data_IF_597276525170
#
_entry.id   IF_597276525170
#
_cell.length_a   1.000
_cell.length_b   1.000
_cell.length_c   1.000
_cell.angle_alpha   90.00
_cell.angle_beta   90.00
_cell.angle_gamma   90.00
#
_symmetry.space_group_name_H-M   'P 1'
#
loop_
_entity.id
_entity.type
_entity.pdbx_description
1 polymer ?
#
# COMPACT_ATOMS: atom_id res chain seq x y z
N UNK A 1 -51.19 -13.08 39.79
CA UNK A 1 -51.33 -11.93 39.82
C UNK A 1 -49.38 -11.34 39.24
N UNK A 2 -49.11 -11.50 37.98
CA UNK A 2 -47.80 -11.38 37.75
C UNK A 2 -47.56 -10.00 36.17
N UNK A 3 -48.26 -9.21 36.25
CA UNK A 3 -47.88 -8.56 35.16
C UNK A 3 -46.50 -8.06 35.44
N UNK A 4 -46.22 -7.62 36.70
CA UNK A 4 -45.42 -6.32 36.92
C UNK A 4 -43.93 -7.11 36.57
N UNK A 5 -43.69 -8.58 37.39
CA UNK A 5 -42.19 -9.25 36.95
C UNK A 5 -41.73 -9.22 35.37
N UNK A 6 -42.51 -9.55 34.43
CA UNK A 6 -42.38 -9.88 33.44
C UNK A 6 -42.18 -8.10 32.57
N UNK A 7 -42.77 -6.94 32.85
CA UNK A 7 -42.29 -5.81 32.37
C UNK A 7 -41.10 -5.65 33.02
N UNK A 8 -40.35 -5.95 33.80
CA UNK A 8 -39.24 -5.57 34.86
C UNK A 8 -37.84 -6.70 34.04
N UNK A 9 -38.21 -7.62 33.65
CA UNK A 9 -37.85 -8.84 33.13
C UNK A 9 -37.12 -8.41 31.47
N UNK A 10 -38.29 -8.21 30.74
CA UNK A 10 -38.22 -7.39 29.47
C UNK A 10 -37.40 -5.79 29.09
N UNK A 11 -37.63 -5.26 30.35
CA UNK A 11 -36.75 -4.25 30.29
C UNK A 11 -34.95 -4.60 30.66
N UNK A 12 -34.54 -5.13 30.86
CA UNK A 12 -33.43 -6.00 32.13
C UNK A 12 -32.76 -6.28 30.66
N UNK A 13 -33.52 -7.41 29.61
CA UNK A 13 -33.17 -7.68 28.50
C UNK A 13 -32.72 -6.96 27.10
N UNK A 14 -33.65 -5.90 27.43
CA UNK A 14 -33.33 -4.88 26.60
C UNK A 14 -32.29 -3.94 26.58
N UNK A 15 -32.41 -3.10 27.96
CA UNK A 15 -31.24 -2.95 28.15
C UNK A 15 -29.44 -3.73 28.70
N UNK A 16 -29.65 -4.99 28.48
CA UNK A 16 -28.54 -5.62 28.64
C UNK A 16 -28.16 -5.94 27.44
N UNK A 17 -29.46 -5.77 25.83
CA UNK A 17 -28.76 -5.72 24.51
C UNK A 17 -27.76 -4.75 24.23
N UNK A 18 -28.93 -3.80 24.61
CA UNK A 18 -28.48 -2.01 24.03
C UNK A 18 -27.09 -1.68 24.66
N UNK A 19 -26.70 -2.40 26.10
CA UNK A 19 -25.20 -2.30 26.85
C UNK A 19 -24.29 -3.17 25.93
N UNK A 20 -24.67 -4.49 25.79
CA UNK A 20 -23.79 -6.00 25.12
C UNK A 20 -23.64 -5.15 23.34
N UNK A 21 -24.47 -4.69 22.57
CA UNK A 21 -24.08 -4.14 21.68
C UNK A 21 -23.38 -3.04 21.30
N UNK A 22 -23.72 -2.07 22.59
CA UNK A 22 -22.59 -0.73 22.24
C UNK A 22 -21.23 -1.11 23.21
N UNK A 23 -20.95 -1.94 24.18
CA UNK A 23 -20.06 -2.45 24.45
C UNK A 23 -18.97 -3.12 22.99
N UNK A 24 -19.96 -4.02 22.18
CA UNK A 24 -19.14 -4.80 21.08
C UNK A 24 -18.52 -3.91 19.73
N UNK A 25 -19.88 -2.66 19.69
CA UNK A 25 -19.23 -1.42 18.94
C UNK A 25 -17.82 -1.15 19.30
N UNK A 26 -17.60 -0.91 20.21
CA UNK A 26 -16.72 -0.39 21.40
C UNK A 26 -15.56 -0.88 21.14
N UNK A 27 -15.64 -2.36 21.03
CA UNK A 27 -14.44 -2.84 20.87
C UNK A 27 -13.55 -3.16 19.51
N UNK A 28 -14.96 -3.37 18.92
CA UNK A 28 -14.84 -3.22 17.40
C UNK A 28 -13.93 -2.12 16.98
N UNK A 29 -14.21 -0.63 17.35
CA UNK A 29 -13.47 0.22 16.95
C UNK A 29 -12.39 0.63 17.61
N UNK A 30 -12.23 0.11 19.03
CA UNK A 30 -10.73 -0.26 19.65
C UNK A 30 -10.09 -0.55 18.93
N UNK A 31 -10.33 -1.80 18.38
CA UNK A 31 -9.13 -3.07 17.58
C UNK A 31 -8.72 -1.96 17.11
N UNK A 32 -9.14 -1.28 15.20
CA UNK A 32 -8.05 -0.53 14.57
C UNK A 32 -7.41 0.45 15.00
N UNK A 33 -8.21 1.70 16.02
CA UNK A 33 -7.17 2.39 16.63
C UNK A 33 -6.16 2.18 17.67
N UNK A 34 -6.24 1.23 18.21
CA UNK A 34 -5.00 0.53 18.66
C UNK A 34 -4.18 -0.23 17.50
N UNK A 35 -4.42 -0.64 16.59
CA UNK A 35 -3.75 -1.06 15.69
C UNK A 35 -3.02 0.48 14.88
N UNK A 36 -3.64 1.47 14.44
CA UNK A 36 -2.96 2.47 14.32
C UNK A 36 -1.96 3.31 15.16
N UNK A 37 -2.89 3.42 16.50
CA UNK A 37 -1.36 3.49 17.48
C UNK A 37 0.21 2.84 17.52
N UNK A 38 -0.43 1.36 17.09
CA UNK A 38 0.99 0.65 17.20
C UNK A 38 1.86 0.85 15.80
N UNK A 39 0.83 0.90 15.15
CA UNK A 39 1.48 1.39 13.81
C UNK A 39 2.26 2.52 13.73
N UNK A 40 1.65 3.82 14.50
CA UNK A 40 2.32 5.11 14.35
C UNK A 40 3.41 5.25 14.96
N UNK A 41 3.80 4.30 16.18
CA UNK A 41 4.77 4.08 17.16
C UNK A 41 5.55 2.94 16.31
N UNK A 42 5.51 2.05 15.12
CA UNK A 42 6.47 1.57 15.18
C UNK A 42 7.01 2.26 13.61
N UNK A 43 6.34 3.23 12.75
CA UNK A 43 6.24 3.71 11.87
C UNK A 43 7.58 5.31 12.69
N UNK A 44 7.20 5.56 13.75
CA UNK A 44 8.50 6.40 13.79
C UNK A 44 9.75 5.73 14.50
N UNK A 45 9.53 4.53 14.76
CA UNK A 45 11.19 3.67 14.67
C UNK A 45 11.13 3.25 13.35
N UNK A 46 10.90 3.00 12.16
CA UNK A 46 10.79 2.44 11.22
C UNK A 46 11.34 3.60 10.54
N UNK A 47 11.48 5.57 11.29
CA UNK A 47 12.51 6.37 10.42
C UNK A 47 13.45 6.40 10.48
N UNK A 48 14.25 5.36 11.28
CA UNK A 48 15.87 5.46 11.57
C UNK A 48 16.40 4.48 10.19
N UNK A 49 15.58 3.59 10.13
CA UNK A 49 15.73 2.46 8.74
C UNK A 49 15.39 2.43 7.71
N UNK A 50 14.32 3.44 7.31
CA UNK A 50 14.09 4.03 6.27
C UNK A 50 15.04 4.41 5.28
N UNK A 51 15.58 5.10 5.86
CA UNK A 51 16.80 6.04 4.73
C UNK A 51 18.02 4.80 4.25
N UNK A 52 18.18 3.81 5.24
CA UNK A 52 18.95 2.44 4.74
C UNK A 52 18.38 1.79 3.64
N UNK A 53 16.94 1.20 3.98
CA UNK A 53 16.24 0.58 3.03
C UNK A 53 15.70 1.19 1.59
N UNK A 54 15.66 2.63 1.61
CA UNK A 54 16.00 3.59 0.40
C UNK A 54 16.76 3.45 -0.18
N UNK A 55 17.60 3.31 0.33
CA UNK A 55 19.08 3.05 -0.07
C UNK A 55 19.35 1.39 -0.65
N UNK A 56 19.50 0.88 -0.42
CA UNK A 56 19.25 -0.71 -0.80
C UNK A 56 18.95 -0.97 -1.56
N UNK A 57 17.28 -0.17 -1.73
CA UNK A 57 16.66 -0.54 -2.48
C UNK A 57 17.03 0.25 -4.27
N UNK A 58 16.89 1.39 -3.98
CA UNK A 58 17.78 1.61 -5.45
C UNK A 58 18.97 1.26 -6.18
N UNK A 59 19.80 1.27 -5.03
CA UNK A 59 20.72 0.01 -5.31
C UNK A 59 20.74 -1.24 -6.01
N UNK A 60 19.77 -1.66 -6.07
CA UNK A 60 19.31 -2.88 -6.05
C UNK A 60 18.24 -2.28 -7.83
N UNK A 61 17.55 -1.43 -7.42
CA UNK A 61 16.95 -0.87 -8.53
C UNK A 61 18.52 -0.67 -10.04
N UNK A 62 19.45 0.20 -8.86
CA UNK A 62 21.10 0.47 -10.19
C UNK A 62 21.27 -0.86 -10.88
N UNK A 63 21.67 -2.27 -10.07
CA UNK A 63 21.99 -3.42 -10.42
C UNK A 63 21.31 -3.83 -11.37
N UNK A 64 19.88 -3.42 -10.95
CA UNK A 64 18.54 -4.13 -12.04
C UNK A 64 18.70 -3.76 -13.33
N UNK A 65 19.10 -2.34 -14.00
CA UNK A 65 19.13 -1.89 -14.86
C UNK A 65 19.54 -2.57 -16.08
N UNK A 66 21.43 -2.85 -15.80
CA UNK A 66 21.63 -3.75 -16.95
C UNK A 66 21.12 -5.12 -17.44
N UNK A 67 20.49 -5.88 -15.99
CA UNK A 67 19.75 -7.06 -16.50
C UNK A 67 18.40 -7.05 -17.44
N UNK A 68 17.70 -5.47 -17.33
CA UNK A 68 17.01 -5.09 -17.69
C UNK A 68 17.01 -5.24 -19.46
N UNK A 69 18.29 -4.70 -19.78
CA UNK A 69 18.83 -4.51 -20.91
C UNK A 69 18.90 -5.79 -21.90
N UNK A 70 19.26 -7.02 -20.45
CA UNK A 70 19.84 -8.01 -21.31
C UNK A 70 17.77 -8.70 -21.49
N UNK A 71 17.87 -9.38 -23.02
CA UNK A 71 16.33 -9.73 -23.26
C UNK A 71 16.06 -10.71 -22.82
N UNK A 72 16.76 -11.99 -22.45
CA UNK A 72 16.33 -12.80 -21.35
C UNK A 72 16.20 -12.94 -20.30
N UNK A 73 16.49 -12.11 -19.39
CA UNK A 73 16.08 -11.61 -18.03
C UNK A 73 14.91 -10.27 -18.00
N UNK A 74 14.31 -9.94 -18.74
CA UNK A 74 13.48 -9.01 -18.77
C UNK A 74 12.37 -9.57 -17.24
N UNK A 75 11.57 -10.79 -18.06
CA UNK A 75 11.09 -10.89 -16.93
C UNK A 75 11.14 -11.11 -15.71
N UNK A 76 12.37 -11.34 -14.94
CA UNK A 76 13.06 -11.40 -13.61
C UNK A 76 13.33 -9.94 -13.23
N UNK A 77 13.68 -9.42 -14.10
CA UNK A 77 13.66 -8.05 -13.82
C UNK A 77 12.44 -6.91 -13.84
N UNK A 78 11.47 -7.47 -14.23
CA UNK A 78 9.97 -6.56 -14.44
C UNK A 78 9.06 -7.17 -12.90
N UNK A 79 9.78 -8.53 -12.47
CA UNK A 79 9.29 -8.83 -11.17
C UNK A 79 10.03 -8.20 -9.89
N UNK A 80 11.46 -8.02 -9.94
CA UNK A 80 12.18 -7.48 -8.66
C UNK A 80 11.65 -6.11 -8.81
N UNK A 81 11.90 -4.87 -10.10
CA UNK A 81 11.45 -3.88 -9.86
C UNK A 81 10.14 -3.60 -9.69
N UNK A 82 8.56 -4.71 -9.68
CA UNK A 82 7.36 -4.45 -8.81
C UNK A 82 7.99 -5.09 -7.54
N UNK A 83 8.59 -5.50 -7.06
CA UNK A 83 8.64 -5.67 -5.69
C UNK A 83 9.65 -4.38 -4.58
N UNK A 84 10.63 -4.17 -5.95
CA UNK A 84 11.43 -2.57 -4.99
C UNK A 84 10.01 -1.46 -5.11
N UNK A 85 9.42 -1.32 -6.08
CA UNK A 85 7.96 -0.07 -6.22
C UNK A 85 7.16 -0.67 -4.80
N UNK A 86 7.18 -1.61 -4.24
CA UNK A 86 6.15 -2.25 -2.79
C UNK A 86 6.99 -1.73 -2.10
N UNK A 87 8.58 -1.62 -1.73
CA UNK A 87 9.14 -1.36 -0.69
C UNK A 87 8.68 -0.11 -0.94
N UNK A 88 9.23 1.05 -1.84
CA UNK A 88 8.84 2.41 -1.90
C UNK A 88 7.73 2.87 -1.52
N UNK A 89 6.56 2.48 -2.15
CA UNK A 89 5.84 2.54 -1.79
C UNK A 89 5.39 2.62 0.14
N UNK A 90 5.52 1.56 0.41
CA UNK A 90 6.09 1.01 2.04
C UNK A 90 6.74 2.27 3.04
N UNK A 91 7.59 2.01 2.38
CA UNK A 91 8.56 3.48 3.05
C UNK A 91 7.70 4.87 3.09
N UNK A 92 7.34 4.98 1.54
CA UNK A 92 6.60 6.70 1.38
C UNK A 92 5.45 6.28 2.71
N UNK A 93 4.73 5.56 2.95
CA UNK A 93 3.55 4.95 3.43
C UNK A 93 4.40 5.60 4.84
N UNK A 94 5.20 4.44 5.97
CA UNK A 94 5.05 4.78 6.50
C UNK A 94 5.98 6.17 7.22
N UNK A 95 6.49 6.53 6.38
CA UNK A 95 7.22 8.16 6.47
C UNK A 95 6.13 8.88 6.57
N UNK A 96 5.45 8.99 5.75
CA UNK A 96 4.33 10.34 5.76
C UNK A 96 3.03 9.86 7.22
N UNK A 97 3.18 8.68 7.77
CA UNK A 97 2.38 7.85 8.83
C UNK A 97 3.29 8.70 9.78
N UNK A 98 4.61 8.53 9.77
CA UNK A 98 5.46 8.75 11.45
C UNK A 98 5.16 10.39 11.53
N UNK A 99 5.10 11.11 10.11
CA UNK A 99 5.51 12.73 10.02
C UNK A 99 3.95 13.00 10.96
N UNK A 100 2.72 12.50 9.95
CA UNK A 100 1.58 13.21 10.52
C UNK A 100 0.91 12.97 12.34
N UNK A 101 1.91 11.82 12.30
CA UNK A 101 1.46 11.49 13.77
C UNK A 101 2.26 12.35 14.77
N UNK A 102 3.99 12.95 14.36
CA UNK A 102 4.42 13.62 14.85
C UNK A 102 3.41 15.36 15.13
N UNK A 103 3.13 15.73 13.99
CA UNK A 103 2.93 16.80 14.16
C UNK A 103 1.46 17.05 14.55
N UNK A 104 0.45 16.29 13.77
CA UNK A 104 -0.89 16.28 14.51
C UNK A 104 -1.46 15.87 15.10
N UNK A 105 -0.49 14.08 15.18
CA UNK A 105 -1.07 13.75 16.95
C UNK A 105 -2.16 12.22 16.27
N UNK A 106 -2.72 11.50 16.84
CA UNK A 106 -3.26 10.58 16.59
C UNK A 106 -4.33 10.57 15.74
N UNK A 107 -5.17 12.11 15.99
CA UNK A 107 -6.23 12.71 15.27
C UNK A 107 -6.21 12.62 13.36
N UNK A 108 -4.79 13.40 12.85
CA UNK A 108 -4.26 13.43 11.63
C UNK A 108 -4.48 12.04 11.15
N UNK A 109 -3.90 10.99 11.92
CA UNK A 109 -3.02 9.95 11.09
C UNK A 109 -4.99 9.14 11.18
N UNK A 110 -5.90 9.34 11.78
CA UNK A 110 -7.51 8.57 11.85
C UNK A 110 -7.79 9.49 10.52
N UNK A 111 -7.57 10.32 10.79
CA UNK A 111 -8.64 11.67 9.32
C UNK A 111 -7.66 10.33 7.62
N UNK A 112 -6.18 10.11 7.84
CA UNK A 112 -5.34 9.90 7.01
C UNK A 112 -5.63 8.52 6.47
N UNK A 113 -5.88 7.65 7.38
CA UNK A 113 -6.60 6.55 7.25
C UNK A 113 -7.72 6.09 6.34
N UNK A 114 -8.52 6.72 6.98
CA UNK A 114 -10.35 7.20 6.76
C UNK A 114 -10.19 7.47 5.39
N UNK A 115 -9.66 8.03 4.57
CA UNK A 115 -9.41 8.41 3.24
C UNK A 115 -8.27 7.03 2.55
N UNK A 116 -9.22 5.68 2.88
CA UNK A 116 -8.55 4.46 2.21
C UNK A 116 -7.11 4.20 2.01
N UNK A 117 -6.32 4.49 3.27
CA UNK A 117 -5.53 4.34 3.37
C UNK A 117 -4.13 5.79 2.46
N UNK A 118 -4.44 5.55 1.60
CA UNK A 118 -4.05 7.05 0.82
C UNK A 118 -4.04 8.37 1.39
N UNK A 119 -4.78 8.85 2.27
CA UNK A 119 -5.00 9.97 2.90
C UNK A 119 -4.17 9.66 3.95
N UNK A 120 -3.14 9.17 4.12
CA UNK A 120 -1.74 9.01 5.14
C UNK A 120 -0.60 9.94 4.66
N UNK A 121 -0.62 9.68 2.92
CA UNK A 121 0.33 10.25 2.63
C UNK A 121 -0.07 12.03 2.30
N UNK A 122 -1.44 12.28 2.00
CA UNK A 122 -2.24 13.48 1.53
C UNK A 122 -2.19 13.92 3.04
N UNK A 123 -2.19 13.50 4.35
CA UNK A 123 -2.58 14.31 5.47
C UNK A 123 -0.90 14.68 6.07
N UNK A 124 0.02 13.60 5.76
CA UNK A 124 1.04 13.82 6.09
C UNK A 124 2.15 15.09 5.04
N UNK A 125 1.28 15.52 3.80
CA UNK A 125 1.68 16.33 3.37
C UNK A 125 1.28 17.49 3.58
N UNK A 126 -0.16 17.48 3.64
CA UNK A 126 -0.67 18.87 4.66
C UNK A 126 -0.22 19.44 5.80
N UNK A 127 0.48 17.97 6.58
CA UNK A 127 0.68 18.55 7.83
C UNK A 127 2.65 18.96 7.89
N UNK A 128 3.10 18.39 6.81
CA UNK A 128 4.73 19.28 5.95
C UNK A 128 3.99 20.61 5.40
N UNK A 129 3.71 20.92 5.06
CA UNK A 129 2.44 22.01 4.06
C UNK A 129 2.58 23.08 5.65
N UNK A 130 1.88 23.10 6.61
CA UNK A 130 1.54 23.50 7.63
C UNK A 130 2.81 23.96 8.85
N UNK A 131 3.40 22.96 8.62
CA UNK A 131 4.43 22.74 9.87
C UNK A 131 5.53 23.89 8.63
N UNK A 132 6.06 24.37 7.31
CA UNK A 132 6.90 24.72 6.73
C UNK A 132 8.18 23.77 7.00
N UNK A 133 8.03 22.36 6.83
CA UNK A 133 9.32 21.38 6.44
C UNK A 133 9.44 21.02 4.78
N UNK A 134 10.05 22.11 4.22
CA UNK A 134 10.31 21.46 2.57
C UNK A 134 10.71 20.57 2.41
N UNK A 135 11.59 20.04 3.16
CA UNK A 135 12.71 18.58 3.49
C UNK A 135 11.66 17.76 3.27
N UNK A 136 10.93 17.58 4.19
CA UNK A 136 9.77 16.30 4.34
C UNK A 136 9.27 16.74 3.43
N UNK A 137 8.53 17.70 2.34
CA UNK A 137 8.54 17.57 1.10
C UNK A 137 8.62 16.85 0.06
N UNK A 138 10.22 17.04 0.18
CA UNK A 138 11.05 16.75 -1.23
C UNK A 138 11.05 15.29 -1.28
N UNK A 139 11.21 14.93 0.69
CA UNK A 139 11.28 13.47 0.75
C UNK A 139 10.18 12.44 0.08
N UNK A 140 8.71 13.09 0.82
CA UNK A 140 8.10 12.25 0.12
C UNK A 140 7.58 12.52 -1.73
N UNK A 141 7.63 13.77 -2.25
CA UNK A 141 8.04 13.99 -3.37
C UNK A 141 9.28 12.96 -4.21
N UNK A 142 10.12 12.46 -3.49
CA UNK A 142 11.79 12.06 -4.21
C UNK A 142 10.52 10.42 -3.79
N UNK A 143 10.25 9.68 -3.00
CA UNK A 143 9.88 8.51 -2.78
C UNK A 143 8.37 8.14 -3.52
N UNK A 144 7.69 9.16 -3.52
CA UNK A 144 6.62 9.17 -4.81
C UNK A 144 7.36 9.20 -6.01
N UNK A 145 7.90 9.79 -6.53
CA UNK A 145 8.80 9.59 -8.07
C UNK A 145 9.13 8.08 -7.94
N UNK A 146 9.79 7.81 -6.89
CA UNK A 146 10.32 6.61 -6.85
C UNK A 146 9.61 5.25 -6.87
N UNK A 147 8.78 5.55 -6.34
CA UNK A 147 7.54 4.23 -6.55
C UNK A 147 6.78 4.50 -7.67
N UNK A 148 6.39 5.60 -8.35
CA UNK A 148 5.88 5.56 -9.37
C UNK A 148 6.69 5.00 -10.50
N UNK A 149 7.56 5.51 -10.47
CA UNK A 149 8.55 5.49 -11.38
C UNK A 149 9.13 3.71 -11.52
N UNK A 150 9.72 3.07 -10.42
CA UNK A 150 9.90 1.57 -10.34
C UNK A 150 8.41 0.31 -11.31
N UNK A 151 7.18 1.17 -10.67
CA UNK A 151 6.24 0.84 -11.22
C UNK A 151 5.64 0.99 -12.79
N UNK A 152 5.67 1.98 -13.20
CA UNK A 152 5.74 2.23 -14.64
C UNK A 152 6.90 1.34 -15.56
N UNK A 153 8.14 1.24 -15.12
CA UNK A 153 8.98 0.49 -15.53
C UNK A 153 9.09 -0.92 -15.57
N UNK A 154 8.62 -1.21 -14.12
CA UNK A 154 7.51 -2.90 -14.27
C UNK A 154 7.27 -3.37 -15.52
N UNK A 155 6.09 -2.58 -15.22
CA UNK A 155 5.42 -2.96 -16.28
C UNK A 155 4.95 -2.88 -17.17
N UNK A 156 6.47 -1.85 -17.93
CA UNK A 156 7.46 -1.89 -19.78
C UNK A 156 7.72 -2.98 -19.51
N UNK A 157 8.44 -3.52 -18.74
CA UNK A 157 9.45 -4.38 -18.75
C UNK A 157 8.77 -6.03 -19.01
N UNK A 158 7.60 -6.07 -18.24
CA UNK A 158 6.47 -6.90 -18.12
C UNK A 158 6.22 -7.08 -19.33
N UNK A 159 5.61 -6.08 -20.17
CA UNK A 159 4.91 -6.02 -21.79
C UNK A 159 6.18 -6.96 -22.89
N UNK A 160 7.59 -6.16 -22.77
CA UNK A 160 8.56 -6.28 -23.25
C UNK A 160 9.09 -7.93 -23.84
N UNK A 161 8.45 -8.62 -22.43
CA UNK A 161 8.49 -9.94 -21.74
C UNK A 161 8.10 -10.79 -22.27
N UNK A 162 6.83 -10.17 -22.41
CA UNK A 162 5.34 -11.13 -22.98
C UNK A 162 5.37 -10.96 -24.27
N UNK A 163 5.44 -10.00 -25.15
CA UNK A 163 6.00 -10.44 -26.90
C UNK A 163 6.89 -10.88 -26.99
N UNK A 164 8.07 -11.14 -26.55
CA UNK A 164 9.01 -12.28 -26.41
C UNK A 164 8.81 -13.96 -27.00
N UNK A 165 7.56 -14.03 -25.23
CA UNK A 165 7.13 -15.50 -25.26
C UNK A 165 6.31 -15.55 -26.87
N UNK A 166 5.39 -14.63 -27.12
CA UNK A 166 4.65 -14.64 -28.27
C UNK A 166 5.16 -14.89 -29.29
N UNK A 167 6.74 -14.13 -29.81
CA UNK A 167 7.23 -14.38 -31.16
C UNK A 167 7.86 -15.46 -31.02
N UNK A 168 8.56 -16.28 -30.30
CA UNK A 168 8.60 -17.83 -29.58
C UNK A 168 7.60 -18.58 -30.24
N UNK A 169 6.70 -18.49 -29.70
CA UNK A 169 5.34 -18.97 -29.57
C UNK A 169 5.19 -19.53 -31.02
N UNK A 170 4.67 -18.02 -31.94
CA UNK A 170 4.78 -18.44 -33.58
C UNK A 170 5.65 -18.35 -34.19
N UNK A 171 7.41 -18.83 -33.75
CA UNK A 171 8.24 -19.77 -34.31
C UNK A 171 8.44 -20.84 -34.13
N UNK A 172 7.52 -21.41 -33.60
CA UNK A 172 7.69 -22.99 -32.85
C UNK A 172 6.54 -23.85 -33.22
N UNK A 173 5.12 -23.04 -33.03
CA UNK A 173 4.17 -23.87 -33.76
C UNK A 173 3.65 -22.82 -35.35
N UNK A 174 4.34 -23.11 -36.77
CA UNK A 174 3.82 -22.29 -37.67
C UNK A 174 2.55 -22.60 -38.07
N UNK A 175 2.04 -23.91 -37.90
CA UNK A 175 0.76 -24.43 -38.22
C UNK A 175 -0.25 -24.26 -37.60
N UNK A 176 -0.33 -24.05 -36.27
CA UNK A 176 -1.48 -23.43 -35.49
C UNK A 176 -2.07 -22.29 -35.81
N UNK A 177 -1.04 -21.41 -36.58
CA UNK A 177 -1.07 -19.78 -36.45
C UNK A 177 -2.04 -20.03 -38.05
N UNK A 178 -1.60 -20.95 -38.92
CA UNK A 178 -2.37 -20.58 -40.09
C UNK A 178 -3.55 -21.13 -40.19
N UNK A 179 -3.76 -22.53 -39.47
CA UNK A 179 -5.20 -22.73 -39.12
C UNK A 179 -6.11 -21.83 -38.42
N UNK A 180 -5.72 -20.66 -37.33
CA UNK A 180 -6.09 -20.01 -36.84
C UNK A 180 -6.93 -18.69 -37.89
N UNK A 181 -6.11 -18.21 -38.70
CA UNK A 181 -6.26 -17.49 -40.11
C UNK A 181 -7.29 -18.04 -40.75
N UNK A 182 -7.24 -19.67 -40.96
CA UNK A 182 -7.92 -20.29 -42.34
C UNK A 182 -9.60 -20.44 -41.40
N UNK A 183 -9.54 -20.73 -40.42
CA UNK A 183 -11.15 -20.71 -39.81
C UNK A 183 -11.78 -19.33 -39.68
N UNK A 184 -11.15 -18.01 -39.59
CA UNK A 184 -11.84 -17.30 -39.58
C UNK A 184 -11.95 -16.16 -40.99
N UNK A 185 -11.46 -16.73 -42.29
CA UNK A 185 -11.85 -16.05 -43.53
C UNK A 185 -12.59 -17.04 -44.13
#
# INVERSE_FOLDING_TARGET
MPRGDIMSIEKLKSAGGMAAGLLLMLVLLALPLMLLLGAAEISVWALDWIPQAIGIATLGCMLLIPLAIIPATRGLAASLFGLASLVFGACLWLYALAFTYLEWGMLGVVIGVLIFGVGVVVTGTLAAIFSGMWVVLGNVAFLLALFVGTRLLSVWLARLADERHMRKAARETPSEVVIAHKIEG
#
